data_IF_445807713615
#
_entry.id   IF_445807713615
#
_cell.length_a   1.000
_cell.length_b   1.000
_cell.length_c   1.000
_cell.angle_alpha   90.00
_cell.angle_beta   90.00
_cell.angle_gamma   90.00
#
_symmetry.space_group_name_H-M   'P 1'
#
loop_
_entity.id
_entity.type
_entity.pdbx_description
1 polymer ?
#
# COMPACT_ATOMS: atom_id res chain seq x y z
N UNK A 1 5.57 14.04 -3.38
CA UNK A 1 5.99 14.10 -1.10
C UNK A 1 6.49 12.61 -1.25
N UNK A 2 7.63 12.52 -0.32
CA UNK A 2 7.68 11.48 0.14
C UNK A 2 7.64 11.52 1.93
N UNK A 3 7.00 10.19 2.30
CA UNK A 3 6.47 10.01 3.45
C UNK A 3 7.55 8.66 4.17
N UNK A 4 7.91 8.62 4.83
CA UNK A 4 8.25 7.41 5.74
C UNK A 4 7.63 7.80 7.38
N UNK A 5 7.32 6.17 7.79
CA UNK A 5 6.80 5.90 9.04
C UNK A 5 8.02 5.33 10.08
N UNK A 6 9.06 5.82 10.56
CA UNK A 6 9.59 4.92 11.59
C UNK A 6 8.67 4.10 12.98
N UNK A 7 8.73 3.00 13.04
CA UNK A 7 8.24 1.90 13.73
C UNK A 7 8.87 1.69 14.69
N UNK A 8 9.83 2.38 15.29
CA UNK A 8 11.21 1.65 15.82
C UNK A 8 11.75 0.47 15.53
N UNK A 9 12.64 0.17 16.65
CA UNK A 9 13.02 -1.37 16.46
C UNK A 9 12.24 -2.96 16.28
N UNK A 10 12.25 -3.87 15.16
CA UNK A 10 11.85 -4.82 14.90
C UNK A 10 11.36 -5.51 16.44
N UNK A 11 12.76 -5.89 17.05
CA UNK A 11 12.77 -6.34 18.15
C UNK A 11 12.07 -5.97 19.43
N UNK A 12 11.21 -5.08 19.62
CA UNK A 12 10.72 -4.52 20.64
C UNK A 12 9.09 -5.04 20.40
N UNK A 13 8.65 -5.31 21.67
CA UNK A 13 6.70 -5.28 21.56
C UNK A 13 5.89 -4.00 20.90
N UNK A 14 5.28 -4.07 20.04
CA UNK A 14 4.15 -2.80 19.19
C UNK A 14 3.68 -2.22 21.09
N UNK A 15 3.42 -2.96 21.93
CA UNK A 15 3.28 -1.62 23.12
C UNK A 15 4.05 -0.68 23.66
N UNK A 16 5.76 -1.10 22.65
CA UNK A 16 6.78 -0.35 23.59
C UNK A 16 6.80 0.87 22.43
N UNK A 17 7.04 -0.05 20.63
CA UNK A 17 7.29 0.78 19.62
C UNK A 17 6.24 1.88 19.55
N UNK A 18 5.03 1.69 19.72
CA UNK A 18 3.99 2.87 19.50
C UNK A 18 4.19 4.28 19.80
N UNK A 19 5.19 4.09 21.40
CA UNK A 19 5.89 5.43 21.60
C UNK A 19 7.21 6.38 20.99
N UNK A 20 7.34 5.66 20.17
CA UNK A 20 8.76 6.10 19.06
C UNK A 20 8.55 6.01 17.79
N UNK A 21 6.58 6.12 17.70
CA UNK A 21 6.52 6.07 16.58
C UNK A 21 6.93 7.80 15.59
N UNK A 22 7.92 8.27 14.86
CA UNK A 22 7.90 9.22 14.19
C UNK A 22 7.89 8.87 12.48
N UNK A 23 7.21 10.00 12.60
CA UNK A 23 6.58 10.67 10.76
C UNK A 23 7.91 11.72 10.05
N UNK A 24 8.42 11.14 9.28
CA UNK A 24 9.99 11.28 8.56
C UNK A 24 9.20 12.13 7.05
N UNK A 25 9.54 13.40 6.76
CA UNK A 25 9.30 14.22 5.28
C UNK A 25 10.74 14.17 4.85
N UNK A 26 10.89 13.44 4.23
CA UNK A 26 12.64 14.33 3.07
C UNK A 26 12.04 15.06 1.80
N UNK A 27 12.57 15.56 1.73
CA UNK A 27 12.66 16.63 0.26
C UNK A 27 12.83 15.78 -0.52
N UNK A 28 13.04 14.92 -1.10
CA UNK A 28 13.42 14.01 -2.17
C UNK A 28 13.99 12.46 -2.04
N UNK A 29 13.58 12.36 -3.28
CA UNK A 29 13.52 10.54 -3.74
C UNK A 29 15.33 10.09 -2.88
N UNK A 30 16.32 10.22 -3.25
CA UNK A 30 17.66 10.25 -2.59
C UNK A 30 17.90 9.93 -0.97
N UNK A 31 17.16 11.48 -0.72
CA UNK A 31 17.07 11.62 1.01
C UNK A 31 15.86 10.92 1.67
N UNK A 32 15.02 10.22 1.35
CA UNK A 32 14.35 9.53 1.61
C UNK A 32 14.36 7.73 1.85
N UNK A 33 15.27 7.24 0.42
CA UNK A 33 15.80 6.13 0.57
C UNK A 33 17.40 6.06 1.61
N UNK A 34 18.17 7.19 1.86
CA UNK A 34 19.02 6.99 2.94
C UNK A 34 18.54 7.29 4.11
N UNK A 35 17.86 7.70 4.41
CA UNK A 35 17.07 7.63 5.66
C UNK A 35 16.53 6.21 5.79
N UNK A 36 15.63 5.82 5.00
CA UNK A 36 14.76 4.96 5.10
C UNK A 36 16.06 3.53 5.22
N UNK A 37 17.34 3.21 4.26
CA UNK A 37 18.14 2.21 4.22
C UNK A 37 18.62 2.45 5.45
N UNK A 38 18.97 3.77 6.41
CA UNK A 38 20.16 3.63 7.95
C UNK A 38 19.07 2.84 9.02
N UNK A 39 17.59 3.65 8.72
CA UNK A 39 16.60 3.08 9.97
C UNK A 39 16.52 1.53 9.52
N UNK A 40 16.54 0.80 8.60
CA UNK A 40 16.81 -0.64 8.44
C UNK A 40 17.40 -1.91 8.83
N UNK A 41 19.02 -1.06 8.61
CA UNK A 41 20.21 -1.11 8.66
C UNK A 41 20.08 -1.30 10.58
N UNK A 42 19.61 -0.22 10.76
CA UNK A 42 19.38 -0.41 12.74
C UNK A 42 18.41 -1.48 13.02
N UNK A 43 17.72 -1.93 12.44
CA UNK A 43 16.60 -3.18 12.43
C UNK A 43 15.14 -2.81 13.14
N UNK A 44 15.04 -1.33 12.77
CA UNK A 44 13.55 -0.87 12.49
C UNK A 44 12.58 -0.95 11.77
N UNK A 45 11.22 -1.01 11.80
CA UNK A 45 10.71 -0.87 10.78
C UNK A 45 10.19 0.28 10.38
N UNK A 46 10.03 0.20 8.80
CA UNK A 46 9.58 1.57 7.89
C UNK A 46 8.88 1.70 7.19
N UNK A 47 7.72 2.25 7.60
CA UNK A 47 6.60 2.14 6.17
C UNK A 47 7.14 3.26 5.37
N UNK A 48 7.11 2.92 3.98
CA UNK A 48 7.17 3.71 3.01
C UNK A 48 6.73 4.15 2.01
N UNK A 49 6.20 5.60 1.52
CA UNK A 49 5.36 5.71 0.36
C UNK A 49 3.60 5.89 0.72
N UNK A 50 3.34 6.29 -0.32
CA UNK A 50 1.90 6.52 -0.43
C UNK A 50 1.14 5.79 0.43
N UNK A 51 1.29 4.07 -0.07
CA UNK A 51 0.43 3.09 0.75
C UNK A 51 1.00 2.89 2.13
N UNK A 52 1.87 3.33 2.23
CA UNK A 52 3.10 3.27 3.89
C UNK A 52 3.34 1.75 3.39
N UNK A 53 4.34 1.52 2.19
CA UNK A 53 4.61 -0.31 2.40
C UNK A 53 5.49 -0.37 3.43
N UNK A 54 5.44 -1.13 4.39
CA UNK A 54 6.27 -1.94 5.39
C UNK A 54 7.71 -2.48 4.96
N UNK A 55 8.58 -2.40 5.16
CA UNK A 55 9.84 -2.70 4.75
C UNK A 55 10.17 -4.36 4.82
N UNK A 56 9.26 -5.04 5.51
CA UNK A 56 9.10 -6.30 5.95
C UNK A 56 8.94 -6.83 4.26
N UNK A 57 8.18 -6.23 3.74
CA UNK A 57 7.44 -6.55 2.56
C UNK A 57 7.92 -6.27 0.90
N UNK A 58 9.16 -5.93 1.61
CA UNK A 58 9.83 -5.60 -0.19
C UNK A 58 11.27 -7.40 -0.58
N UNK A 59 11.03 -7.73 0.42
CA UNK A 59 11.87 -8.95 0.19
C UNK A 59 10.63 -10.28 -0.32
N UNK A 60 10.02 -9.97 -0.69
CA UNK A 60 8.77 -10.77 -0.85
C UNK A 60 7.95 -10.13 -2.47
N UNK A 61 8.29 -9.14 -2.57
CA UNK A 61 7.75 -8.17 -3.73
C UNK A 61 8.91 -8.24 -4.47
N UNK A 62 10.09 -8.29 -4.22
CA UNK A 62 11.49 -8.06 -4.98
C UNK A 62 11.75 -6.72 -5.59
N UNK A 63 11.54 -6.27 -4.41
CA UNK A 63 11.32 -4.35 -4.30
C UNK A 63 12.71 -3.85 -3.59
N UNK A 64 13.72 -2.77 -4.39
CA UNK A 64 14.61 -2.74 -3.29
C UNK A 64 13.72 -1.52 -2.89
N UNK A 65 14.35 -0.26 -1.82
CA UNK A 65 14.05 0.96 -1.07
C UNK A 65 13.64 1.88 -2.26
N UNK A 66 14.72 2.09 -2.66
CA UNK A 66 14.39 3.19 -3.89
C UNK A 66 12.82 2.93 -4.86
N UNK A 67 12.84 1.67 -5.37
CA UNK A 67 11.32 0.68 -5.91
C UNK A 67 10.18 1.28 -5.00
N UNK A 68 10.58 0.84 -3.95
CA UNK A 68 9.15 1.08 -3.10
C UNK A 68 9.00 2.85 -2.74
N UNK A 69 9.68 3.52 -2.97
CA UNK A 69 9.48 4.64 -2.46
C UNK A 69 8.92 5.60 -4.24
N UNK A 70 9.41 4.97 -5.49
CA UNK A 70 8.80 5.20 -6.57
C UNK A 70 6.57 5.08 -6.53
N UNK A 71 6.24 6.17 -6.83
CA UNK A 71 4.56 6.19 -6.62
C UNK A 71 4.20 5.14 -7.29
N UNK A 72 3.90 5.00 -8.72
CA UNK A 72 3.82 3.76 -9.34
C UNK A 72 4.00 2.57 -8.64
N UNK A 73 5.02 2.23 -8.36
CA UNK A 73 5.58 0.92 -7.66
C UNK A 73 5.12 0.69 -6.24
N UNK A 74 4.85 1.70 -5.42
CA UNK A 74 4.59 2.07 -4.67
C UNK A 74 2.82 1.62 -4.26
N UNK A 75 2.24 2.31 -5.38
CA UNK A 75 0.90 2.11 -5.17
C UNK A 75 0.67 0.65 -6.08
N UNK A 76 1.54 -0.08 -7.04
CA UNK A 76 1.05 -1.21 -7.03
C UNK A 76 1.40 -2.26 -6.24
N UNK A 77 2.75 -2.39 -5.13
CA UNK A 77 3.14 -3.21 -4.11
C UNK A 77 1.78 -2.66 -3.61
N UNK A 78 1.12 -1.89 -2.65
CA UNK A 78 0.22 -1.71 -2.02
C UNK A 78 -1.52 -2.59 -2.63
N UNK A 79 -1.17 -2.27 -3.75
CA UNK A 79 -2.62 -2.86 -4.24
C UNK A 79 -2.62 -4.54 -4.47
N UNK A 80 -1.25 -5.24 -4.33
CA UNK A 80 -0.72 -6.37 -4.73
C UNK A 80 -1.00 -6.70 -3.39
N UNK A 81 -0.77 -6.28 -1.85
CA UNK A 81 -0.79 -6.68 -0.88
C UNK A 81 -2.20 -6.46 -0.42
N UNK A 82 -3.28 -5.51 -0.48
CA UNK A 82 -4.49 -5.62 -0.48
C UNK A 82 -5.09 -6.82 -1.11
N UNK A 83 -4.95 -6.74 -2.30
CA UNK A 83 -5.25 -8.32 -3.20
C UNK A 83 -5.40 -9.53 -2.54
N UNK A 84 -4.02 -9.97 -2.10
CA UNK A 84 -3.87 -11.42 -1.05
C UNK A 84 -4.74 -11.31 -0.16
N UNK A 85 -4.79 -10.22 0.82
CA UNK A 85 -5.57 -9.82 2.08
C UNK A 85 -6.82 -10.19 1.74
N UNK A 86 -7.45 -9.75 0.53
CA UNK A 86 -8.67 -10.15 -0.11
C UNK A 86 -9.11 -11.51 -0.57
N UNK A 87 -8.34 -12.27 -1.10
CA UNK A 87 -7.99 -13.61 -1.57
C UNK A 87 -8.17 -14.68 -0.62
N UNK A 88 -7.56 -13.93 0.56
CA UNK A 88 -7.43 -14.83 2.16
C UNK A 88 -9.05 -14.73 2.97
N UNK A 89 -9.33 -13.22 2.83
CA UNK A 89 -10.06 -13.07 3.50
C UNK A 89 -11.81 -13.49 2.89
N UNK A 90 -11.58 -13.86 1.58
CA UNK A 90 -12.90 -14.54 0.84
C UNK A 90 -12.91 -15.78 0.99
N UNK A 91 -11.58 -16.59 1.55
CA UNK A 91 -11.97 -17.73 2.02
C UNK A 91 -13.03 -18.25 3.35
N UNK A 92 -12.61 -17.48 4.28
CA UNK A 92 -13.12 -17.24 5.52
C UNK A 92 -14.92 -16.92 5.43
N UNK A 93 -14.78 -15.77 4.81
CA UNK A 93 -16.30 -14.35 4.57
C UNK A 93 -17.01 -14.59 3.45
N UNK A 94 -18.30 -15.56 3.15
CA UNK A 94 -18.86 -15.74 2.62
C UNK A 94 -19.62 -14.20 1.40
N UNK A 95 -19.83 -12.86 2.10
CA UNK A 95 -20.24 -11.68 2.32
C UNK A 95 -18.83 -11.17 1.32
N UNK A 96 -18.71 -10.35 0.34
CA UNK A 96 -17.53 -9.67 -0.29
C UNK A 96 -17.07 -8.28 0.49
N UNK A 97 -18.34 -7.94 0.77
CA UNK A 97 -17.82 -6.72 1.70
C UNK A 97 -17.31 -6.76 2.65
N UNK A 98 -17.76 -7.87 3.88
CA UNK A 98 -17.18 -8.20 4.77
C UNK A 98 -15.58 -8.97 4.95
N UNK A 99 -15.53 -9.64 3.58
CA UNK A 99 -14.25 -9.92 3.24
C UNK A 99 -13.06 -8.57 2.46
N UNK A 100 -13.87 -7.73 2.02
CA UNK A 100 -12.89 -6.58 2.00
C UNK A 100 -12.87 -5.64 3.03
N UNK A 101 -13.57 -5.53 4.19
CA UNK A 101 -12.94 -4.73 5.42
C UNK A 101 -12.37 -6.09 5.92
N UNK A 102 -11.95 -7.13 6.37
CA UNK A 102 -11.73 -7.86 6.56
C UNK A 102 -9.94 -7.79 6.09
N UNK A 103 -9.59 -7.23 4.91
CA UNK A 103 -8.72 -7.20 4.04
C UNK A 103 -8.12 -5.86 4.50
N UNK A 104 -8.90 -4.67 4.72
CA UNK A 104 -8.35 -3.52 4.98
C UNK A 104 -7.76 -3.73 6.79
N UNK A 105 -8.37 -4.23 7.54
CA UNK A 105 -7.97 -4.71 9.16
C UNK A 105 -6.68 -5.53 8.48
N UNK A 106 -6.78 -6.69 8.36
CA UNK A 106 -5.30 -7.21 7.59
C UNK A 106 -4.23 -6.08 6.97
N UNK A 107 -4.48 -5.03 6.35
CA UNK A 107 -3.67 -4.53 5.67
C UNK A 107 -2.88 -3.52 6.69
N UNK A 108 -3.27 -3.15 7.54
CA UNK A 108 -2.98 -2.42 8.91
C UNK A 108 -2.20 -3.30 9.97
N UNK A 109 -2.70 -4.04 10.07
CA UNK A 109 -2.43 -4.78 11.46
C UNK A 109 -2.26 -6.20 11.28
N UNK A 110 -1.97 -7.13 9.85
CA UNK A 110 -1.44 -8.04 9.32
C UNK A 110 -2.80 -9.00 10.42
N UNK A 111 -4.31 -9.16 10.42
CA UNK A 111 -5.68 -9.64 11.05
C UNK A 111 -6.85 -9.17 11.08
N UNK A 112 -7.51 -9.76 10.42
CA UNK A 112 -8.64 -9.79 9.67
C UNK A 112 -9.49 -8.92 10.86
N UNK A 113 -9.41 -8.57 12.47
CA UNK A 113 -9.79 -8.24 13.40
C UNK A 113 -9.85 -7.05 14.04
N UNK A 114 -8.61 -6.93 13.82
CA UNK A 114 -7.44 -5.70 14.64
C UNK A 114 -7.61 -4.58 14.72
N UNK A 115 -7.80 -4.50 13.07
CA UNK A 115 -8.00 -3.12 12.46
C UNK A 115 -9.44 -2.23 12.83
N UNK A 116 -10.65 -3.36 13.45
CA UNK A 116 -11.51 -2.60 13.73
C UNK A 116 -11.64 -2.23 15.14
N UNK A 117 -11.25 -2.82 15.75
CA UNK A 117 -10.54 -2.78 17.19
C UNK A 117 -10.09 -1.46 17.19
N UNK A 118 -9.16 -1.06 16.85
CA UNK A 118 -8.16 -0.13 16.74
C UNK A 118 -8.45 1.50 15.96
N UNK A 119 -9.93 1.27 15.63
CA UNK A 119 -10.51 2.03 14.44
C UNK A 119 -10.13 2.41 13.08
N UNK A 120 -9.00 1.85 12.46
CA UNK A 120 -8.40 1.51 11.36
C UNK A 120 -9.55 1.44 10.20
N UNK A 121 -9.99 0.89 10.05
CA UNK A 121 -11.04 0.40 9.62
C UNK A 121 -12.45 1.51 9.11
N UNK A 122 -12.95 1.74 10.33
CA UNK A 122 -13.60 2.36 10.60
C UNK A 122 -13.64 4.18 9.82
N UNK A 123 -11.44 4.67 9.97
CA UNK A 123 -11.06 5.81 9.35
C UNK A 123 -11.16 5.59 7.82
N UNK A 124 -10.98 4.45 7.04
CA UNK A 124 -10.51 3.86 5.68
C UNK A 124 -12.12 4.35 4.99
N UNK A 125 -13.01 3.85 5.67
CA UNK A 125 -14.24 3.53 5.34
C UNK A 125 -15.15 5.60 5.21
N UNK A 126 -14.81 6.05 6.53
CA UNK A 126 -15.07 7.27 6.70
C UNK A 126 -14.43 8.49 5.32
N UNK A 127 -13.00 8.13 5.05
CA UNK A 127 -12.80 8.41 4.22
C UNK A 127 -12.47 8.53 2.55
N UNK A 128 -12.98 7.07 2.61
CA UNK A 128 -13.74 6.66 1.17
C UNK A 128 -14.93 7.35 0.44
N UNK A 129 -15.79 7.83 1.62
CA UNK A 129 -17.27 8.82 1.26
C UNK A 129 -16.75 10.33 1.20
N UNK A 130 -15.21 10.54 1.27
CA UNK A 130 -14.65 12.16 1.17
C UNK A 130 -14.40 12.53 -0.35
N UNK A 131 -15.21 13.51 -0.99
CA UNK A 131 -14.53 13.74 -2.19
C UNK A 131 -13.24 13.81 -2.47
N UNK A 132 -12.50 13.45 -3.44
CA UNK A 132 -11.25 13.59 -3.64
C UNK A 132 -11.06 15.09 -4.28
N UNK A 133 -9.83 15.59 -3.88
CA UNK A 133 -9.45 16.97 -4.24
C UNK A 133 -9.20 16.74 -5.87
N UNK A 134 -10.06 17.29 -6.86
CA UNK A 134 -9.60 17.28 -7.87
C UNK A 134 -8.33 18.12 -8.41
N UNK A 135 -7.20 16.81 -8.96
CA UNK A 135 -6.03 17.03 -9.71
C UNK A 135 -5.65 18.47 -10.16
N UNK A 136 -5.56 19.75 -10.33
CA UNK A 136 -5.30 20.30 -10.48
C UNK A 136 -4.57 19.77 -12.15
N UNK A 137 -5.00 19.73 -13.01
CA UNK A 137 -4.01 19.59 -14.35
C UNK A 137 -3.51 20.90 -15.02
N UNK A 138 -2.56 21.48 -14.40
CA UNK A 138 -2.06 22.53 -15.19
C UNK A 138 -1.31 21.56 -16.29
N UNK A 139 -2.18 21.39 -17.36
CA UNK A 139 -1.19 21.27 -18.70
C UNK A 139 -2.41 21.82 -19.65
N UNK A 140 -1.47 22.38 -21.06
CA UNK A 140 -2.61 22.60 -21.62
C UNK A 140 -3.21 21.93 -22.60
N UNK A 141 -5.04 22.24 -22.67
CA UNK A 141 -5.65 21.42 -23.31
C UNK A 141 -5.67 21.47 -25.02
N UNK A 142 -5.48 20.02 -25.15
CA UNK A 142 -4.99 19.57 -26.79
C UNK A 142 -6.57 19.63 -26.82
N UNK A 143 -7.31 20.65 -27.70
CA UNK A 143 -8.38 20.68 -28.01
C UNK A 143 -8.27 19.36 -29.40
N UNK A 144 -8.70 18.28 -29.71
CA UNK A 144 -8.78 17.00 -30.50
C UNK A 144 -10.48 17.03 -31.17
N UNK A 145 -10.64 18.09 -31.89
CA UNK A 145 -11.77 17.73 -32.87
C UNK A 145 -11.91 16.37 -32.90
N UNK A 146 -13.24 16.21 -32.94
CA UNK A 146 -14.17 14.82 -32.71
C UNK A 146 -13.92 14.22 -34.46
N UNK A 147 -13.64 12.94 -34.44
CA UNK A 147 -14.40 11.83 -35.21
C UNK A 147 -14.43 10.53 -34.62
N UNK A 148 -16.37 10.30 -34.94
CA UNK A 148 -16.25 8.71 -34.43
C UNK A 148 -15.81 7.95 -35.23
N UNK A 149 -15.58 6.56 -35.44
CA UNK A 149 -15.80 5.52 -35.54
C UNK A 149 -15.81 4.29 -34.30
N UNK A 150 -16.31 3.55 -34.25
CA UNK A 150 -16.54 2.13 -34.25
C UNK A 150 -15.40 0.94 -33.60
N UNK A 151 -15.91 0.79 -32.66
CA UNK A 151 -15.27 -0.50 -32.16
C UNK A 151 -14.23 -1.55 -32.38
N UNK A 152 -13.52 -1.42 -30.88
CA UNK A 152 -12.48 -2.50 -30.69
C UNK A 152 -12.90 -3.34 -29.71
N UNK A 153 -12.94 -4.14 -29.26
CA UNK A 153 -12.91 -5.08 -28.07
C UNK A 153 -11.65 -5.30 -27.78
N UNK A 154 -10.86 -4.36 -26.59
CA UNK A 154 -9.52 -4.82 -26.04
C UNK A 154 -9.78 -5.84 -25.47
N UNK A 155 -9.30 -7.18 -25.80
CA UNK A 155 -9.05 -8.29 -25.14
C UNK A 155 -7.80 -8.15 -23.68
N UNK A 156 -8.80 -8.05 -23.06
CA UNK A 156 -8.39 -8.14 -21.22
C UNK A 156 -6.90 -9.49 -21.60
N UNK A 157 -5.77 -9.37 -21.52
CA UNK A 157 -4.75 -10.55 -21.13
C UNK A 157 -4.28 -10.16 -19.72
N UNK A 158 -5.79 -11.17 -19.28
CA UNK A 158 -5.72 -11.38 -17.71
C UNK A 158 -4.33 -13.00 -17.29
N UNK A 159 -3.51 -13.33 -18.15
CA UNK A 159 -2.89 -14.17 -18.26
C UNK A 159 -1.78 -14.67 -17.70
N UNK A 160 -1.25 -13.23 -17.09
CA UNK A 160 0.39 -12.94 -16.56
C UNK A 160 0.58 -13.03 -15.71
N UNK A 161 -0.45 -12.49 -14.20
CA UNK A 161 -0.26 -12.27 -13.05
C UNK A 161 -0.81 -13.30 -12.15
N UNK A 162 -1.43 -14.41 -12.54
CA UNK A 162 -2.18 -15.18 -11.44
C UNK A 162 -1.44 -16.18 -11.01
N UNK A 163 -0.38 -16.65 -11.52
CA UNK A 163 0.84 -17.60 -11.81
C UNK A 163 1.69 -17.15 -9.99
N UNK A 164 2.33 -15.75 -10.02
CA UNK A 164 2.85 -15.34 -9.43
C UNK A 164 2.66 -15.00 -7.60
N UNK A 165 1.41 -14.98 -7.75
CA UNK A 165 0.78 -14.34 -6.39
C UNK A 165 0.49 -15.14 -5.55
N UNK A 166 0.15 -16.87 -5.82
CA UNK A 166 0.33 -17.91 -4.79
C UNK A 166 1.36 -17.93 -3.57
N UNK A 167 2.55 -17.38 -3.84
CA UNK A 167 3.36 -17.99 -3.18
C UNK A 167 4.22 -16.61 -2.55
N UNK A 168 3.76 -15.33 -2.51
CA UNK A 168 3.93 -14.49 -1.58
C UNK A 168 3.61 -14.30 -0.63
N UNK A 169 4.14 -14.67 0.46
CA UNK A 169 4.38 -14.52 1.89
C UNK A 169 4.83 -13.19 2.48
N UNK A 170 3.39 -12.32 2.62
CA UNK A 170 3.26 -11.10 2.89
C UNK A 170 3.54 -11.32 4.50
N UNK A 171 4.78 -10.63 5.24
CA UNK A 171 5.01 -10.50 6.43
C UNK A 171 4.23 -9.26 6.58
N UNK A 172 3.71 -9.47 8.40
CA UNK A 172 3.07 -8.30 8.98
C UNK A 172 3.41 -7.56 10.35
N UNK A 173 2.90 -6.25 10.70
CA UNK A 173 3.62 -5.56 11.85
C UNK A 173 3.39 -6.28 13.04
#
# INVERSE_FOLDING_TARGET
>A
MYVLLDNGPANLPFSVRKTMLRTIYPESATEAASIARDLISRGHLVDMGLTQLNNRNLAGLGLSVEQALDPCTNLWAGSTILSNFYANASKQYRDQQSALLAAISAYNTGDFERGFNNGYVKTVIRNAGQPVPALLTAGPRVSTGGSSRSGGRVAHRSGLLDAKFSELEVEFR
#
